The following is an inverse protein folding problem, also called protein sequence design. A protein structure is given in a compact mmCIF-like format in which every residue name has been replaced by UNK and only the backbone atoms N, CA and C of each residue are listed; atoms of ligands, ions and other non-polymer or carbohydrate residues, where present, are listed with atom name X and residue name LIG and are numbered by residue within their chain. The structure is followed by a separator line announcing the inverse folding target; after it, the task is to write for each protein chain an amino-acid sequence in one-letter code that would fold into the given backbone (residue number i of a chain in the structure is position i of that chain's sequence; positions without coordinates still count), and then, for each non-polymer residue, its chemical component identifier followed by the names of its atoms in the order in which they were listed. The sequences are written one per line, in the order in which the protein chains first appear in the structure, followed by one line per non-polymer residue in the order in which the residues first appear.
data_IF_194104098846
#
_entry.id   IF_194104098846
#
_cell.length_a   1.000
_cell.length_b   1.000
_cell.length_c   1.000
_cell.angle_alpha   90.00
_cell.angle_beta   90.00
_cell.angle_gamma   90.00
#
_symmetry.space_group_name_H-M   'P 1'
#
loop_
_entity.id
_entity.type
_entity.pdbx_description
1 polymer ?
#
# COMPACT_ATOMS: atom_id res chain seq x y z
N UNK A 1 -23.42 76.55 24.54
CA UNK A 1 -23.66 77.89 24.06
C UNK A 1 -23.14 77.71 22.67
N UNK A 2 -23.79 77.58 21.91
CA UNK A 2 -25.01 78.64 20.90
C UNK A 2 -24.13 79.44 19.93
N UNK A 3 -24.31 79.59 19.13
CA UNK A 3 -25.53 79.36 17.85
C UNK A 3 -25.15 79.70 16.44
N UNK A 4 -25.84 78.80 15.52
CA UNK A 4 -26.45 79.21 14.50
C UNK A 4 -26.52 80.19 13.88
N UNK A 5 -26.06 81.00 13.04
CA UNK A 5 -27.20 81.13 12.11
C UNK A 5 -26.36 81.25 10.52
N UNK A 6 -26.97 81.05 9.59
CA UNK A 6 -27.04 81.10 8.19
C UNK A 6 -28.30 82.01 7.53
N UNK A 7 -28.41 82.78 6.46
CA UNK A 7 -29.14 82.15 4.91
C UNK A 7 -28.81 82.86 3.52
N UNK A 8 -28.29 81.49 3.07
CA UNK A 8 -29.08 81.99 1.84
C UNK A 8 -30.14 83.07 0.76
N UNK A 9 -30.15 83.07 -0.42
CA UNK A 9 -29.92 82.62 -1.30
C UNK A 9 -29.54 83.29 -2.74
N UNK A 10 -29.42 82.37 -3.93
CA UNK A 10 -30.09 82.37 -5.62
C UNK A 10 -29.21 83.57 -6.43
N UNK A 11 -28.67 82.52 -7.40
CA UNK A 11 -29.48 82.56 -8.92
C UNK A 11 -28.98 81.48 -9.91
N UNK A 12 -29.86 81.16 -10.84
CA UNK A 12 -29.67 80.19 -11.81
C UNK A 12 -28.96 80.20 -13.10
N UNK A 13 -28.64 79.28 -13.52
CA UNK A 13 -28.08 79.68 -15.46
C UNK A 13 -27.93 78.41 -15.67
N UNK A 14 -29.21 77.80 -17.02
CA UNK A 14 -28.97 76.91 -17.68
C UNK A 14 -28.01 76.65 -18.71
N UNK A 15 -27.18 75.56 -19.02
CA UNK A 15 -26.36 75.64 -20.14
C UNK A 15 -26.20 74.13 -19.95
N UNK A 16 -27.14 73.68 -21.35
CA UNK A 16 -27.23 72.34 -22.18
C UNK A 16 -25.87 72.23 -23.29
N UNK A 17 -25.19 70.88 -22.75
CA UNK A 17 -24.85 70.08 -24.30
C UNK A 17 -23.65 69.23 -24.31
N UNK A 18 -23.71 67.55 -24.33
CA UNK A 18 -23.11 66.70 -25.16
C UNK A 18 -22.13 66.38 -24.25
N UNK A 19 -22.50 64.86 -23.57
CA UNK A 19 -21.59 63.45 -23.61
C UNK A 19 -20.11 63.61 -24.84
N UNK A 20 -19.27 62.88 -24.15
CA UNK A 20 -18.07 62.46 -24.65
C UNK A 20 -18.07 61.12 -23.94
N UNK A 21 -18.01 59.81 -23.99
CA UNK A 21 -17.94 58.64 -23.13
C UNK A 21 -16.38 58.79 -23.59
N UNK A 22 -15.52 57.93 -22.48
CA UNK A 22 -14.39 56.95 -22.88
C UNK A 22 -14.58 55.68 -21.78
N UNK A 23 -14.84 54.89 -22.48
CA UNK A 23 -15.02 53.38 -22.24
C UNK A 23 -13.36 52.65 -22.12
N UNK A 24 -13.53 52.53 -20.34
CA UNK A 24 -12.54 51.57 -19.95
C UNK A 24 -12.79 50.75 -19.75
N UNK A 25 -13.41 49.39 -20.74
CA UNK A 25 -13.71 48.33 -20.39
C UNK A 25 -13.13 47.23 -20.77
N UNK A 26 -12.27 47.19 -20.38
CA UNK A 26 -11.04 46.04 -20.58
C UNK A 26 -9.94 45.48 -19.46
N UNK A 27 -10.45 44.79 -18.16
CA UNK A 27 -9.91 44.23 -17.17
C UNK A 27 -10.95 42.69 -16.59
N UNK A 28 -11.49 42.29 -17.00
CA UNK A 28 -12.08 41.35 -16.75
C UNK A 28 -12.19 39.78 -17.30
N UNK A 29 -11.98 39.91 -18.57
CA UNK A 29 -11.62 39.02 -19.58
C UNK A 29 -10.73 37.69 -19.35
N UNK A 30 -9.38 38.38 -18.42
CA UNK A 30 -8.38 37.57 -18.57
C UNK A 30 -8.10 36.36 -17.64
N UNK A 31 -8.94 36.07 -16.74
CA UNK A 31 -8.94 35.58 -15.34
C UNK A 31 -10.06 34.24 -15.83
N UNK A 32 -10.49 34.08 -16.45
CA UNK A 32 -11.87 32.84 -17.22
C UNK A 32 -11.28 32.29 -18.22
N UNK A 33 -10.23 32.72 -19.24
CA UNK A 33 -9.45 32.22 -20.30
C UNK A 33 -8.48 31.50 -19.59
N UNK A 34 -7.42 31.83 -18.93
CA UNK A 34 -6.49 31.40 -18.22
C UNK A 34 -6.81 30.27 -17.39
N UNK A 35 -8.08 30.35 -16.33
CA UNK A 35 -8.64 28.94 -15.81
C UNK A 35 -8.96 27.51 -16.93
N UNK A 36 -9.79 27.71 -17.67
CA UNK A 36 -10.11 27.29 -18.67
C UNK A 36 -9.01 26.73 -19.41
N UNK A 37 -8.42 27.32 -20.06
CA UNK A 37 -6.87 26.52 -20.47
C UNK A 37 -6.34 25.92 -19.57
N UNK A 38 -6.12 26.11 -18.56
CA UNK A 38 -5.39 25.12 -17.37
C UNK A 38 -6.48 23.84 -17.15
N UNK A 39 -7.58 24.31 -17.08
CA UNK A 39 -8.25 23.13 -17.08
C UNK A 39 -8.31 22.24 -18.16
N UNK A 40 -8.49 22.55 -19.48
CA UNK A 40 -8.07 21.44 -21.01
C UNK A 40 -6.47 20.84 -20.59
N UNK A 41 -5.84 21.90 -19.84
CA UNK A 41 -4.32 21.60 -19.52
C UNK A 41 -3.94 20.05 -18.85
N UNK A 42 -5.14 19.99 -17.76
CA UNK A 42 -5.15 19.25 -16.85
C UNK A 42 -5.73 17.66 -17.54
N UNK A 43 -6.78 17.54 -18.45
CA UNK A 43 -7.63 16.81 -18.84
C UNK A 43 -6.65 15.85 -19.85
N UNK A 44 -5.77 16.91 -20.69
CA UNK A 44 -5.00 16.29 -21.68
C UNK A 44 -3.31 15.88 -20.72
N UNK A 45 -3.11 16.32 -20.00
CA UNK A 45 -1.83 15.62 -18.65
C UNK A 45 -2.87 14.15 -18.40
N UNK A 46 -3.84 14.04 -17.78
CA UNK A 46 -4.41 12.62 -17.27
C UNK A 46 -4.56 11.95 -18.25
N UNK A 47 -5.26 12.12 -19.55
CA UNK A 47 -5.09 11.17 -20.98
C UNK A 47 -4.06 10.65 -21.31
N UNK A 48 -2.93 11.70 -21.45
CA UNK A 48 -1.19 11.47 -21.74
C UNK A 48 -1.14 10.08 -20.63
N UNK A 49 -1.14 10.40 -19.56
CA UNK A 49 -0.96 9.18 -18.31
C UNK A 49 -1.57 7.80 -18.62
N UNK A 50 -3.27 8.21 -18.76
CA UNK A 50 -3.76 7.16 -19.30
C UNK A 50 -3.40 5.99 -20.52
N UNK A 51 -3.23 6.78 -21.43
CA UNK A 51 -2.76 6.42 -22.87
C UNK A 51 -1.13 5.46 -22.58
N UNK A 52 -0.28 6.55 -22.65
CA UNK A 52 1.21 6.12 -22.78
C UNK A 52 1.56 5.52 -21.27
N UNK A 53 1.46 5.84 -20.25
CA UNK A 53 2.35 5.49 -18.85
C UNK A 53 1.50 4.45 -18.88
N UNK A 54 0.45 3.81 -18.55
CA UNK A 54 -0.58 2.64 -18.37
C UNK A 54 -1.69 2.03 -19.49
N UNK A 55 -1.65 2.70 -20.38
CA UNK A 55 -1.76 1.84 -21.84
C UNK A 55 -3.16 1.03 -21.24
N UNK A 56 -4.49 1.77 -21.01
CA UNK A 56 -5.10 1.90 -20.65
C UNK A 56 -6.34 1.51 -21.97
N UNK A 57 -7.13 -0.03 -22.20
CA UNK A 57 -7.96 -0.32 -23.13
C UNK A 57 -9.25 1.37 -23.22
N UNK A 58 -10.12 1.15 -24.38
CA UNK A 58 -10.61 2.25 -24.79
C UNK A 58 -11.59 2.80 -23.72
N UNK A 59 -12.49 1.62 -23.31
CA UNK A 59 -13.50 1.39 -22.10
C UNK A 59 -13.18 2.31 -20.75
N UNK A 60 -12.15 1.38 -20.42
CA UNK A 60 -11.14 1.90 -19.27
C UNK A 60 -10.80 3.17 -19.66
N UNK A 61 -10.36 4.00 -20.50
CA UNK A 61 -10.12 5.05 -20.66
C UNK A 61 -10.50 6.12 -20.47
N UNK A 62 -11.89 5.94 -21.11
CA UNK A 62 -13.06 6.79 -21.11
C UNK A 62 -14.39 6.53 -20.19
N UNK A 63 -13.95 5.59 -18.95
CA UNK A 63 -14.63 5.70 -17.66
C UNK A 63 -13.66 6.63 -16.72
N UNK A 64 -12.16 6.71 -17.01
CA UNK A 64 -11.69 7.50 -15.85
C UNK A 64 -11.40 8.87 -16.51
N UNK A 65 -11.62 8.99 -17.73
CA UNK A 65 -11.91 10.67 -18.52
C UNK A 65 -13.01 10.71 -17.70
N UNK A 66 -14.33 10.24 -17.87
CA UNK A 66 -15.82 10.66 -17.45
C UNK A 66 -15.68 10.69 -15.60
N UNK A 67 -15.04 10.09 -15.08
CA UNK A 67 -14.68 10.58 -13.87
C UNK A 67 -13.98 11.75 -13.58
N UNK A 68 -13.11 11.70 -14.45
CA UNK A 68 -12.40 12.75 -14.19
C UNK A 68 -12.48 14.21 -14.45
N UNK A 69 -13.56 14.18 -15.52
CA UNK A 69 -14.29 15.69 -15.82
C UNK A 69 -15.53 15.72 -14.86
N UNK A 70 -15.67 14.75 -14.20
CA UNK A 70 -17.25 15.36 -13.38
C UNK A 70 -16.62 15.52 -11.79
N UNK A 71 -15.23 15.27 -11.46
CA UNK A 71 -14.50 15.87 -10.24
C UNK A 71 -13.66 16.76 -10.13
N UNK A 72 -13.41 16.90 -11.64
CA UNK A 72 -12.35 18.38 -11.75
C UNK A 72 -12.50 19.71 -11.39
N UNK A 73 -13.78 19.71 -11.16
CA UNK A 73 -14.37 21.06 -10.40
C UNK A 73 -13.98 21.55 -8.93
N UNK A 74 -13.99 20.01 -7.78
CA UNK A 74 -13.77 19.77 -6.79
C UNK A 74 -12.41 20.13 -6.67
N UNK A 75 -11.78 19.28 -7.78
CA UNK A 75 -9.90 19.39 -7.80
C UNK A 75 -9.51 21.20 -7.76
N UNK A 76 -10.31 21.54 -8.87
CA UNK A 76 -9.80 23.24 -8.72
C UNK A 76 -9.95 24.24 -7.22
N UNK A 77 -10.95 23.58 -6.99
CA UNK A 77 -11.60 24.34 -5.67
C UNK A 77 -10.48 23.80 -4.45
N UNK A 78 -10.45 22.44 -4.54
CA UNK A 78 -9.24 21.69 -3.45
C UNK A 78 -7.83 22.58 -3.82
N UNK A 79 -7.23 22.74 -4.79
CA UNK A 79 -6.00 23.58 -4.92
C UNK A 79 -5.88 25.22 -4.73
N UNK A 80 -7.71 25.40 -4.73
CA UNK A 80 -6.95 26.92 -3.95
C UNK A 80 -7.67 27.04 -2.47
N UNK A 81 -7.91 26.21 -1.80
CA UNK A 81 -8.17 26.17 -0.22
C UNK A 81 -6.56 25.43 0.22
N UNK A 82 -5.75 24.67 0.32
CA UNK A 82 -4.93 24.35 0.98
C UNK A 82 -3.27 24.75 0.62
N UNK A 83 -2.68 25.12 2.01
CA UNK A 83 -1.14 25.00 2.29
C UNK A 83 -0.37 23.94 2.67
N UNK A 84 -0.62 22.87 1.67
CA UNK A 84 -0.48 21.19 2.55
C UNK A 84 0.52 20.58 1.31
N UNK A 85 0.39 21.44 0.37
CA UNK A 85 1.46 20.31 -1.16
C UNK A 85 1.10 21.68 -2.53
N UNK A 86 2.17 21.45 -3.50
CA UNK A 86 2.21 22.17 -4.87
C UNK A 86 0.56 21.70 -5.36
N UNK A 87 0.63 22.56 -6.25
CA UNK A 87 -0.73 22.03 -7.25
C UNK A 87 -0.82 20.97 -7.70
N UNK A 88 1.06 20.68 -8.47
CA UNK A 88 0.61 19.37 -9.15
C UNK A 88 0.79 18.32 -8.28
N UNK A 89 1.07 18.18 -7.00
CA UNK A 89 1.37 17.02 -6.14
C UNK A 89 -0.19 16.69 -5.93
N UNK A 90 -0.91 18.26 -5.76
CA UNK A 90 -2.84 17.55 -5.40
C UNK A 90 -3.51 16.83 -6.88
N UNK A 91 -3.02 17.41 -7.82
CA UNK A 91 -3.34 17.22 -9.21
C UNK A 91 -2.80 15.78 -9.68
N UNK A 92 -1.53 15.10 -9.22
CA UNK A 92 -1.15 13.45 -9.35
C UNK A 92 -1.68 12.93 -8.31
N UNK A 93 -2.40 12.98 -7.35
CA UNK A 93 -3.04 12.14 -5.90
C UNK A 93 -4.49 12.56 -6.44
N UNK A 94 -5.35 13.54 -7.02
CA UNK A 94 -6.35 13.31 -7.45
C UNK A 94 -6.55 12.28 -8.84
N UNK A 95 -5.66 12.21 -9.71
CA UNK A 95 -5.68 11.67 -11.17
C UNK A 95 -5.21 9.85 -10.55
N UNK A 96 -4.59 9.78 -9.28
CA UNK A 96 -4.45 8.57 -9.21
C UNK A 96 -5.82 7.79 -8.22
N UNK A 97 -6.24 9.03 -7.12
CA UNK A 97 -7.97 8.35 -6.85
C UNK A 97 -8.92 8.08 -7.28
N UNK A 98 -9.23 8.70 -8.83
CA UNK A 98 -10.21 8.81 -9.98
C UNK A 98 -9.55 7.16 -10.37
N UNK A 99 -8.35 7.07 -11.14
CA UNK A 99 -7.58 5.77 -11.38
C UNK A 99 -8.46 4.20 -10.54
N UNK A 100 -8.00 4.24 -9.25
CA UNK A 100 -8.02 3.61 -8.52
C UNK A 100 -9.94 3.62 -8.28
N UNK A 101 -10.61 4.45 -8.11
CA UNK A 101 -12.08 4.10 -8.42
C UNK A 101 -12.48 3.25 -9.67
N UNK A 102 -12.00 4.21 -10.81
CA UNK A 102 -11.93 3.16 -11.80
C UNK A 102 -11.57 1.75 -12.28
N UNK A 103 -10.51 1.29 -11.53
CA UNK A 103 -10.15 0.38 -11.49
C UNK A 103 -10.83 -0.91 -10.67
N UNK A 104 -11.66 0.15 -9.55
CA UNK A 104 -12.33 -1.40 -9.03
C UNK A 104 -13.44 -1.48 -8.86
N UNK A 105 -14.05 -0.09 -9.59
CA UNK A 105 -15.89 0.18 -9.79
C UNK A 105 -15.98 -0.36 -11.24
N UNK A 106 -15.23 0.28 -12.45
CA UNK A 106 -15.48 0.01 -13.79
C UNK A 106 -15.91 -1.35 -14.25
N UNK A 107 -15.93 -2.19 -13.34
CA UNK A 107 -16.07 -3.57 -13.94
C UNK A 107 -17.66 -4.58 -12.97
N UNK A 108 -18.32 -4.13 -12.97
CA UNK A 108 -19.28 -4.47 -11.70
C UNK A 108 -20.18 -5.73 -12.30
N UNK A 109 -19.89 -6.16 -13.44
CA UNK A 109 -20.34 -7.31 -13.88
C UNK A 109 -19.58 -8.49 -14.84
N UNK A 110 -18.04 -8.55 -15.13
CA UNK A 110 -17.41 -8.92 -15.99
C UNK A 110 -16.61 -9.73 -15.27
N UNK A 111 -16.73 -10.98 -15.24
CA UNK A 111 -16.08 -11.68 -14.55
C UNK A 111 -14.13 -11.77 -14.40
N UNK A 112 -13.58 -12.04 -13.60
CA UNK A 112 -12.37 -12.01 -12.64
C UNK A 112 -11.39 -12.39 -13.61
N UNK A 113 -11.09 -11.69 -15.14
CA UNK A 113 -10.24 -11.52 -15.66
C UNK A 113 -8.91 -10.72 -15.24
N UNK A 114 -7.93 -11.18 -15.24
CA UNK A 114 -6.68 -10.16 -14.82
C UNK A 114 -6.01 -9.06 -15.48
N UNK A 115 -7.16 -8.17 -15.82
CA UNK A 115 -6.97 -7.03 -17.28
C UNK A 115 -7.40 -5.46 -16.80
N UNK A 116 -7.59 -5.65 -15.02
CA UNK A 116 -7.32 -4.38 -14.58
C UNK A 116 -6.33 -3.67 -13.98
N UNK A 117 -6.24 -2.53 -13.80
CA UNK A 117 -5.15 -1.54 -13.44
C UNK A 117 -4.89 -1.89 -12.18
N UNK A 118 -3.53 -2.13 -11.54
CA UNK A 118 -3.05 -2.25 -10.32
C UNK A 118 -2.93 -1.43 -9.29
N UNK A 119 -3.17 -1.07 -8.73
CA UNK A 119 -2.92 0.10 -7.36
C UNK A 119 -0.93 0.29 -8.02
N UNK A 120 -0.52 -0.45 -7.93
CA UNK A 120 1.13 -0.36 -7.95
C UNK A 120 1.75 0.36 -9.19
N UNK A 121 1.21 -0.14 -10.76
CA UNK A 121 0.99 0.87 -11.38
C UNK A 121 0.46 1.79 -11.77
N UNK A 122 -0.85 2.17 -10.63
CA UNK A 122 -1.33 3.75 -10.59
C UNK A 122 -0.30 5.05 -10.11
N UNK A 123 0.55 4.33 -8.66
CA UNK A 123 1.17 4.65 -7.65
C UNK A 123 2.84 5.59 -8.81
N UNK A 124 3.11 4.27 -9.49
CA UNK A 124 4.02 4.26 -10.55
C UNK A 124 3.78 5.28 -11.11
N UNK A 125 2.83 5.26 -12.31
CA UNK A 125 2.38 6.30 -13.05
C UNK A 125 2.52 7.96 -12.66
N UNK A 126 2.33 7.97 -11.18
CA UNK A 126 2.12 9.41 -10.54
C UNK A 126 3.35 9.85 -9.58
N UNK A 127 4.21 8.78 -9.01
CA UNK A 127 5.24 8.98 -8.61
C UNK A 127 4.65 9.05 -6.90
N UNK A 128 3.62 8.21 -6.70
CA UNK A 128 2.76 7.86 -5.28
C UNK A 128 3.95 7.11 -4.68
N UNK A 129 3.70 7.55 -3.25
CA UNK A 129 4.46 6.70 -2.47
C UNK A 129 2.40 6.07 -1.42
N UNK A 130 2.65 5.34 -1.06
CA UNK A 130 1.48 4.19 -0.94
C UNK A 130 0.88 4.88 0.36
N UNK A 131 1.90 5.58 0.86
CA UNK A 131 1.56 6.16 2.83
C UNK A 131 0.54 7.38 2.20
N UNK A 132 1.25 8.18 1.54
CA UNK A 132 0.53 9.32 0.97
C UNK A 132 -0.96 9.31 0.13
N UNK A 133 -1.20 8.22 -0.75
CA UNK A 133 -1.91 7.60 -1.40
C UNK A 133 -3.24 7.25 -0.22
N UNK A 134 -3.11 6.94 0.72
CA UNK A 134 -3.86 6.40 1.92
C UNK A 134 -3.97 7.22 2.35
N UNK A 135 -3.46 8.79 2.65
CA UNK A 135 -3.60 9.84 3.60
C UNK A 135 -4.96 10.57 2.91
N UNK A 136 -4.57 10.55 1.62
CA UNK A 136 -5.51 11.66 0.53
C UNK A 136 -6.79 10.74 -0.22
N UNK A 137 -6.75 9.34 -0.27
CA UNK A 137 -7.81 8.85 -0.95
C UNK A 137 -8.88 8.83 0.15
N UNK A 138 -9.19 8.76 1.59
CA UNK A 138 -10.41 9.28 2.54
C UNK A 138 -10.99 10.52 2.14
N UNK A 139 -10.01 11.80 1.95
CA UNK A 139 -10.68 12.63 1.31
C UNK A 139 -11.33 13.04 0.51
N UNK A 140 -10.62 12.28 -0.73
CA UNK A 140 -10.85 12.32 -2.39
C UNK A 140 -12.82 11.80 -1.75
N UNK A 141 -12.71 10.65 -1.12
CA UNK A 141 -14.24 9.45 -1.35
C UNK A 141 -14.83 10.53 -0.48
N UNK A 142 -14.93 11.56 0.85
CA UNK A 142 -15.94 12.30 1.33
C UNK A 142 -16.31 13.18 -0.18
N UNK A 143 -14.98 13.98 -0.59
CA UNK A 143 -15.45 15.15 -1.57
C UNK A 143 -16.36 14.45 -2.75
N UNK A 144 -15.69 13.52 -3.36
CA UNK A 144 -16.58 13.06 -4.74
C UNK A 144 -17.54 12.40 -4.46
N UNK A 145 -17.68 11.45 -3.10
CA UNK A 145 -18.98 10.77 -2.74
C UNK A 145 -20.38 10.84 -3.57
N UNK A 146 -20.93 11.54 -3.57
CA UNK A 146 -21.82 11.64 -4.39
C UNK A 146 -22.03 11.42 -5.71
N UNK A 147 -20.80 12.02 -6.55
CA UNK A 147 -20.34 11.50 -8.05
C UNK A 147 -20.43 10.03 -8.21
N UNK A 148 -19.81 9.73 -7.01
CA UNK A 148 -19.54 8.22 -7.11
C UNK A 148 -20.46 7.14 -6.69
N UNK A 149 -21.50 7.73 -5.87
CA UNK A 149 -23.16 7.10 -6.00
C UNK A 149 -23.91 7.40 -7.34
N UNK A 150 -23.87 8.08 -8.01
CA UNK A 150 -24.39 8.94 -8.91
C UNK A 150 -23.76 8.06 -10.23
N UNK A 151 -23.09 7.62 -10.56
CA UNK A 151 -21.86 6.72 -11.65
C UNK A 151 -21.60 5.25 -11.42
N UNK A 152 -21.74 4.72 -9.92
CA UNK A 152 -21.16 3.43 -9.72
C UNK A 152 -22.56 3.11 -8.61
N UNK A 153 -23.75 3.29 -7.93
CA UNK A 153 -24.31 2.66 -7.05
C UNK A 153 -24.02 3.33 -5.63
N UNK A 154 -24.78 3.04 -4.53
CA UNK A 154 -24.74 3.06 -3.15
C UNK A 154 -23.90 2.47 -2.78
N UNK A 155 -23.58 1.54 -3.19
CA UNK A 155 -22.54 0.35 -2.77
C UNK A 155 -21.06 0.76 -3.22
N UNK A 156 -20.44 1.56 -3.66
CA UNK A 156 -19.33 1.70 -4.21
C UNK A 156 -18.19 1.89 -3.15
N UNK A 157 -18.44 2.03 -1.51
CA UNK A 157 -17.68 2.32 -0.93
C UNK A 157 -16.92 0.99 -0.23
N UNK A 158 -18.24 -0.13 -0.43
CA UNK A 158 -17.85 -1.56 0.04
C UNK A 158 -17.05 -1.94 -1.17
N UNK A 159 -17.58 -2.04 -2.46
CA UNK A 159 -16.41 -2.26 -3.73
C UNK A 159 -15.24 -1.54 -4.09
N UNK A 160 -14.67 -0.29 -3.26
CA UNK A 160 -13.71 0.20 -3.02
C UNK A 160 -12.42 -0.62 -2.56
N UNK A 161 -13.28 -1.49 -1.18
CA UNK A 161 -12.39 -2.31 -0.39
C UNK A 161 -11.11 -1.59 0.42
N UNK A 162 -11.45 -0.21 0.41
CA UNK A 162 -10.24 0.77 0.84
C UNK A 162 -9.95 0.67 2.11
N UNK A 163 -10.88 0.75 3.03
CA UNK A 163 -10.32 0.26 4.71
C UNK A 163 -9.78 -1.24 4.71
N UNK A 164 -9.86 -2.25 3.94
CA UNK A 164 -9.55 -3.72 3.97
C UNK A 164 -7.96 -3.77 3.81
N UNK A 165 -8.33 -3.01 2.39
CA UNK A 165 -6.69 -2.90 1.08
C UNK A 165 -5.57 -2.14 2.62
N UNK A 166 -5.72 -0.95 3.68
CA UNK A 166 -5.55 -0.46 3.92
C UNK A 166 -5.08 -1.42 5.20
N UNK A 167 -5.55 -1.52 5.84
CA UNK A 167 -5.73 -2.61 6.83
C UNK A 167 -4.51 -4.03 7.03
N UNK A 168 -4.71 -4.87 5.72
CA UNK A 168 -3.92 -5.46 5.21
C UNK A 168 -2.65 -5.03 4.93
N UNK A 169 -2.57 -3.65 4.34
CA UNK A 169 -0.90 -3.38 4.33
C UNK A 169 -0.19 -3.17 5.78
N UNK A 170 -1.03 -2.46 6.43
CA UNK A 170 -0.62 -2.07 7.97
C UNK A 170 -0.44 -3.64 8.27
N UNK A 171 -1.09 -4.71 8.44
CA UNK A 171 -0.65 -5.73 9.25
C UNK A 171 0.40 -6.34 8.52
N UNK A 172 0.72 -6.36 6.97
CA UNK A 172 1.48 -6.70 5.83
C UNK A 172 2.87 -6.12 6.84
N UNK A 173 2.97 -4.47 7.05
CA UNK A 173 4.11 -4.23 7.32
C UNK A 173 4.85 -4.15 8.76
N UNK A 174 3.69 -4.64 9.51
CA UNK A 174 4.23 -4.98 11.18
C UNK A 174 4.70 -6.58 10.63
N UNK A 175 4.02 -7.47 10.07
CA UNK A 175 4.45 -8.91 10.00
C UNK A 175 5.87 -8.99 9.26
N UNK A 176 5.90 -7.48 8.25
CA UNK A 176 7.38 -7.88 7.37
C UNK A 176 8.40 -7.52 8.43
N UNK A 177 8.36 -6.68 9.22
CA UNK A 177 9.00 -5.97 10.53
C UNK A 177 9.23 -7.23 11.79
N UNK A 178 8.07 -7.96 11.81
CA UNK A 178 8.71 -8.76 12.89
C UNK A 178 9.58 -10.10 12.22
N UNK A 179 9.36 -10.14 11.30
CA UNK A 179 9.79 -11.53 10.27
C UNK A 179 11.55 -10.69 10.16
N UNK A 180 11.57 -9.58 9.83
CA UNK A 180 13.24 -9.27 9.82
C UNK A 180 13.77 -9.66 11.08
N UNK A 181 13.10 -8.84 11.91
CA UNK A 181 14.26 -8.93 13.60
C UNK A 181 13.76 -10.47 14.30
N UNK A 182 12.91 -11.30 14.17
CA UNK A 182 13.37 -12.91 13.90
C UNK A 182 14.57 -13.35 13.30
N UNK A 183 15.02 -12.88 12.14
CA UNK A 183 15.14 -13.77 11.59
C UNK A 183 16.94 -13.02 11.42
N UNK A 184 17.18 -11.99 11.57
CA UNK A 184 18.31 -11.56 12.22
C UNK A 184 18.99 -11.34 13.81
N UNK A 185 17.59 -12.44 14.53
CA UNK A 185 17.67 -12.52 15.61
C UNK A 185 18.48 -14.37 15.65
N UNK A 186 18.09 -14.66 14.37
CA UNK A 186 18.15 -16.38 14.59
C UNK A 186 19.32 -17.20 13.66
N UNK A 187 20.10 -15.71 12.40
CA UNK A 187 20.68 -16.21 11.16
C UNK A 187 21.77 -15.08 10.92
N UNK A 188 21.52 -13.84 11.63
CA UNK A 188 22.51 -12.70 11.19
C UNK A 188 23.80 -13.13 12.43
N UNK A 189 24.91 -13.46 12.03
CA UNK A 189 25.72 -13.53 13.32
C UNK A 189 26.40 -12.31 12.88
N UNK A 190 26.74 -11.22 14.28
CA UNK A 190 27.10 -9.96 15.33
C UNK A 190 28.56 -9.69 15.09
N UNK A 191 28.96 -10.56 14.12
CA UNK A 191 30.52 -11.17 14.39
C UNK A 191 31.07 -9.80 13.51
N UNK A 192 32.01 -9.01 14.57
CA UNK A 192 32.87 -7.68 14.04
C UNK A 192 34.15 -8.21 13.32
N UNK A 193 34.25 -9.38 12.94
CA UNK A 193 35.35 -9.94 12.26
C UNK A 193 35.52 -9.55 10.66
N UNK A 194 37.07 -9.15 9.99
CA UNK A 194 36.55 -8.61 8.82
C UNK A 194 36.10 -9.84 8.11
N UNK A 195 35.69 -9.34 6.78
CA UNK A 195 35.21 -10.29 5.71
C UNK A 195 36.06 -10.99 4.95
N UNK A 196 36.19 -12.35 5.24
CA UNK A 196 36.69 -12.99 4.43
C UNK A 196 35.83 -13.33 2.77
N UNK A 197 36.22 -13.95 1.72
CA UNK A 197 35.35 -14.62 0.91
C UNK A 197 34.38 -14.98 1.64
N UNK A 198 34.47 -15.97 2.45
CA UNK A 198 33.55 -16.85 3.04
C UNK A 198 32.44 -16.34 3.35
N UNK A 199 32.67 -15.03 4.31
CA UNK A 199 31.53 -14.07 4.80
C UNK A 199 30.55 -14.08 3.93
N UNK A 200 31.60 -13.14 2.21
CA UNK A 200 30.12 -13.00 1.50
C UNK A 200 29.54 -13.67 1.09
N UNK A 201 29.96 -15.06 0.66
CA UNK A 201 29.17 -16.19 0.34
C UNK A 201 27.89 -16.58 1.23
N UNK A 202 28.33 -16.24 2.40
CA UNK A 202 27.54 -16.38 3.94
C UNK A 202 26.57 -15.34 3.73
N UNK A 203 26.67 -14.10 3.90
CA UNK A 203 25.86 -13.42 3.55
C UNK A 203 24.63 -13.12 2.42
N UNK A 204 25.12 -13.71 1.23
CA UNK A 204 24.43 -14.35 0.04
C UNK A 204 23.61 -14.97 0.38
N UNK A 205 23.91 -16.15 0.51
CA UNK A 205 23.31 -17.63 1.26
C UNK A 205 21.80 -16.58 2.24
N UNK A 206 22.60 -16.02 3.52
CA UNK A 206 21.77 -15.55 4.35
C UNK A 206 20.36 -14.93 3.69
N UNK A 207 20.64 -13.86 2.85
CA UNK A 207 19.08 -13.46 2.03
C UNK A 207 18.79 -13.79 1.40
N UNK A 208 18.98 -15.02 0.88
CA UNK A 208 18.46 -15.95 -0.31
C UNK A 208 17.33 -17.29 0.78
N UNK A 209 17.93 -16.67 1.96
CA UNK A 209 16.92 -17.79 2.98
C UNK A 209 15.91 -16.61 3.52
N UNK A 210 16.34 -15.89 3.52
CA UNK A 210 15.58 -14.48 4.01
C UNK A 210 14.28 -14.13 3.05
N UNK A 211 14.48 -14.35 1.55
CA UNK A 211 13.63 -13.76 0.69
C UNK A 211 13.06 -14.86 0.33
N UNK A 212 13.59 -16.34 0.58
CA UNK A 212 12.94 -17.26 0.35
C UNK A 212 11.70 -17.57 1.52
N UNK A 213 12.45 -17.18 2.64
CA UNK A 213 10.89 -17.53 3.82
C UNK A 213 10.05 -16.63 3.90
N UNK A 214 10.14 -15.08 3.52
CA UNK A 214 9.25 -14.15 3.21
C UNK A 214 8.11 -14.31 1.97
N UNK A 215 8.51 -14.92 1.10
CA UNK A 215 8.05 -15.07 -0.09
C UNK A 215 7.30 -16.53 0.28
N UNK A 216 7.64 -17.66 0.86
CA UNK A 216 6.40 -18.19 1.30
C UNK A 216 5.51 -18.39 2.12
N UNK A 217 6.09 -17.47 3.32
CA UNK A 217 4.71 -16.52 4.31
C UNK A 217 3.82 -15.71 2.72
N UNK A 218 4.28 -15.45 2.04
CA UNK A 218 3.23 -14.20 1.41
C UNK A 218 2.21 -15.41 0.87
N UNK A 219 2.60 -16.42 0.04
CA UNK A 219 1.93 -17.31 -0.67
C UNK A 219 0.65 -17.91 0.32
N UNK A 220 1.72 -19.09 1.63
CA UNK A 220 1.12 -19.41 2.54
C UNK A 220 -0.36 -18.17 3.57
N UNK A 221 0.02 -17.18 3.57
CA UNK A 221 -1.03 -15.93 3.75
C UNK A 221 -2.30 -15.83 2.67
N UNK A 222 -1.12 -15.90 1.36
CA UNK A 222 -2.07 -15.95 0.14
C UNK A 222 -3.42 -16.80 -0.29
N UNK A 223 -2.96 -17.89 0.25
CA UNK A 223 -4.52 -19.21 0.38
C UNK A 223 -5.55 -19.17 0.96
N UNK A 224 -5.44 -18.22 2.57
CA UNK A 224 -6.57 -17.74 3.19
C UNK A 224 -7.74 -16.88 2.57
N UNK A 225 -8.83 -17.41 2.47
CA UNK A 225 -10.11 -16.99 1.80
C UNK A 225 -10.91 -15.62 2.22
N UNK A 226 -10.32 -15.25 3.20
CA UNK A 226 -10.54 -13.73 3.73
C UNK A 226 -9.96 -12.92 2.94
N UNK A 227 -11.30 -11.38 2.62
CA UNK A 227 -10.34 -10.46 2.47
C UNK A 227 -9.68 -9.76 3.39
N UNK A 228 -9.98 -9.81 4.32
CA UNK A 228 -9.24 -9.00 5.75
C UNK A 228 -8.68 -10.24 6.72
N UNK A 229 -6.94 -10.07 6.33
CA UNK A 229 -6.22 -11.53 7.15
C UNK A 229 -6.27 -10.77 8.14
N UNK A 230 -6.24 -11.94 9.01
CA UNK A 230 -6.03 -11.53 10.59
C UNK A 230 -4.80 -11.85 10.95
N UNK A 231 -4.69 -10.82 12.10
CA UNK A 231 -3.40 -10.66 12.12
C UNK A 231 -2.41 -11.77 13.22
N UNK A 232 -3.16 -12.35 14.08
CA UNK A 232 -2.78 -13.54 14.90
C UNK A 232 -2.74 -14.42 14.10
N UNK A 233 -3.41 -14.94 13.10
CA UNK A 233 -3.56 -16.02 12.35
C UNK A 233 -2.28 -15.83 11.32
N UNK A 234 -2.00 -14.61 10.71
CA UNK A 234 -1.05 -14.67 9.81
C UNK A 234 0.48 -14.33 10.53
N UNK A 235 0.67 -14.56 12.31
CA UNK A 235 1.52 -14.18 13.05
C UNK A 235 2.16 -15.80 12.90
N UNK A 236 0.75 -16.56 13.13
CA UNK A 236 1.43 -17.69 13.62
C UNK A 236 1.59 -18.88 11.94
N UNK A 237 1.22 -18.14 11.00
CA UNK A 237 1.56 -18.45 9.43
C UNK A 237 3.11 -18.52 9.43
N UNK A 238 3.54 -16.69 10.02
CA UNK A 238 4.96 -16.66 10.12
C UNK A 238 5.82 -17.02 11.02
N UNK A 239 5.09 -17.81 12.12
CA UNK A 239 5.74 -18.69 12.90
C UNK A 239 5.91 -20.05 12.42
N UNK A 240 5.01 -20.42 11.95
CA UNK A 240 5.55 -21.85 11.16
C UNK A 240 6.63 -21.51 10.11
N UNK A 241 6.70 -20.60 9.11
CA UNK A 241 7.39 -20.44 8.50
C UNK A 241 8.81 -20.55 8.93
N UNK A 242 9.15 -19.58 10.20
CA UNK A 242 10.53 -19.74 10.96
C UNK A 242 10.90 -21.05 11.45
N UNK A 243 9.50 -22.11 11.73
CA UNK A 243 10.22 -22.88 12.24
C UNK A 243 10.61 -24.20 10.88
N UNK A 244 10.28 -23.94 10.04
CA UNK A 244 10.52 -24.65 8.64
C UNK A 244 12.50 -24.14 8.42
N UNK A 245 12.35 -22.43 8.47
CA UNK A 245 13.67 -22.22 8.37
C UNK A 245 14.74 -22.64 9.34
N UNK A 246 14.16 -22.69 10.56
CA UNK A 246 15.12 -23.36 12.65
C UNK A 246 15.14 -24.46 11.48
N UNK A 247 14.51 -25.48 11.29
CA UNK A 247 15.17 -26.67 10.71
C UNK A 247 15.88 -26.74 9.40
N UNK A 248 15.87 -25.91 8.80
CA UNK A 248 16.48 -26.36 7.08
C UNK A 248 17.50 -25.16 6.74
N UNK A 249 18.09 -24.38 7.02
CA UNK A 249 19.16 -23.01 7.36
C UNK A 249 20.70 -24.35 7.78
N UNK A 250 21.56 -23.91 7.03
CA UNK A 250 22.70 -25.05 7.55
C UNK A 250 23.09 -24.10 8.69
N UNK A 251 23.71 -25.16 10.13
CA UNK A 251 24.31 -24.97 11.12
C UNK A 251 25.11 -23.54 11.46
N UNK A 252 25.62 -23.50 10.23
CA UNK A 252 26.92 -22.33 10.23
C UNK A 252 25.97 -20.96 9.68
N UNK A 253 24.94 -21.09 9.45
CA UNK A 253 24.16 -19.48 9.21
C UNK A 253 23.36 -19.63 10.55
N UNK A 254 23.22 -20.05 11.55
CA UNK A 254 22.47 -19.89 12.71
C UNK A 254 23.19 -19.27 13.58
N UNK A 255 22.59 -18.39 14.54
CA UNK A 255 23.11 -17.46 15.46
C UNK A 255 22.74 -18.24 16.89
N UNK A 256 22.17 -19.66 16.83
CA UNK A 256 22.07 -20.65 17.97
C UNK A 256 22.48 -21.84 17.83
N UNK A 257 22.70 -22.55 19.19
CA UNK A 257 22.72 -24.10 18.98
C UNK A 257 21.42 -24.25 19.48
N UNK A 258 20.66 -25.03 18.91
CA UNK A 258 19.35 -25.78 19.32
C UNK A 258 19.34 -26.72 20.68
N UNK A 259 20.51 -26.99 20.92
CA UNK A 259 20.70 -27.55 22.24
C UNK A 259 20.52 -26.62 23.61
N UNK A 260 20.79 -25.66 23.80
CA UNK A 260 21.98 -24.73 24.76
C UNK A 260 21.37 -23.13 24.64
N UNK A 261 20.52 -22.92 23.55
CA UNK A 261 19.75 -21.65 23.30
C UNK A 261 18.90 -21.83 24.04
N UNK A 262 18.66 -20.00 24.81
CA UNK A 262 17.25 -19.40 25.42
C UNK A 262 16.13 -19.45 24.69
N UNK A 263 16.50 -19.39 23.55
CA UNK A 263 15.24 -19.41 21.97
C UNK A 263 14.73 -20.93 22.08
N UNK A 264 15.04 -21.71 22.49
CA UNK A 264 14.11 -22.83 22.56
C UNK A 264 13.73 -23.73 24.11
N UNK A 265 13.89 -22.82 25.11
CA UNK A 265 13.56 -23.30 26.65
C UNK A 265 12.79 -24.43 26.59
N UNK A 266 11.56 -24.87 26.01
CA UNK A 266 10.62 -26.30 25.87
C UNK A 266 11.34 -27.08 25.57
N UNK A 267 11.29 -28.61 26.64
CA UNK A 267 12.78 -29.46 25.83
C UNK A 267 10.69 -30.80 26.14
N UNK A 268 10.87 -31.65 25.37
CA UNK A 268 9.98 -32.64 25.46
C UNK A 268 11.40 -33.88 26.06
N UNK A 269 10.17 -35.20 26.14
CA UNK A 269 11.30 -37.29 25.96
C UNK A 269 12.40 -36.86 25.24
N UNK A 270 12.35 -35.93 24.17
CA UNK A 270 13.00 -36.63 22.71
C UNK A 270 13.66 -35.30 22.62
N UNK A 271 14.11 -34.22 23.55
CA UNK A 271 14.92 -33.01 23.62
C UNK A 271 13.82 -31.94 23.83
N UNK A 272 14.84 -31.13 22.54
CA UNK A 272 13.80 -29.65 22.52
C UNK A 272 12.69 -29.78 21.55
N UNK A 273 11.36 -29.25 22.14
CA UNK A 273 10.23 -28.70 21.87
C UNK A 273 9.85 -27.86 20.96
N UNK A 274 10.21 -27.76 19.65
CA UNK A 274 10.44 -26.46 18.65
C UNK A 274 9.28 -25.65 18.98
N UNK A 275 8.29 -26.07 18.85
CA UNK A 275 6.61 -26.03 18.94
C UNK A 275 6.58 -25.07 19.96
N UNK A 276 6.71 -25.82 21.23
CA UNK A 276 5.87 -25.13 22.30
C UNK A 276 6.93 -23.98 22.46
N UNK A 277 8.69 -23.91 22.29
CA UNK A 277 9.26 -23.06 22.36
C UNK A 277 9.19 -21.52 21.37
N UNK A 278 8.41 -21.96 20.08
CA UNK A 278 8.04 -20.68 19.33
C UNK A 278 6.73 -20.40 20.10
N UNK A 279 5.89 -21.48 20.28
CA UNK A 279 5.02 -20.60 20.75
C UNK A 279 4.89 -19.67 22.39
N UNK A 280 5.52 -20.29 22.85
CA UNK A 280 6.12 -18.85 24.29
C UNK A 280 6.62 -17.92 23.86
N UNK A 281 7.76 -18.09 22.90
CA UNK A 281 8.41 -17.26 22.23
C UNK A 281 6.74 -15.58 21.40
N UNK A 282 6.55 -16.43 20.73
CA UNK A 282 5.72 -15.40 19.77
C UNK A 282 4.46 -15.37 20.09
N UNK A 283 4.58 -15.85 21.69
CA UNK A 283 2.65 -16.13 21.95
C UNK A 283 1.53 -16.72 21.31
N UNK A 284 1.82 -17.47 20.93
CA UNK A 284 1.01 -18.70 19.55
C UNK A 284 0.50 -19.67 20.72
N UNK A 285 -0.51 -20.47 19.81
CA UNK A 285 -1.22 -21.99 20.60
C UNK A 285 -0.75 -23.08 19.96
N UNK A 286 0.02 -24.07 20.92
CA UNK A 286 0.37 -25.12 19.56
C UNK A 286 -0.10 -26.00 19.16
N UNK A 287 -1.41 -25.78 19.21
CA UNK A 287 -2.26 -26.27 18.38
C UNK A 287 -2.46 -25.48 16.76
N UNK A 288 -2.80 -24.31 17.23
CA UNK A 288 -2.88 -23.36 15.90
C UNK A 288 -1.66 -23.57 15.10
N UNK A 289 -0.37 -23.73 16.04
CA UNK A 289 1.01 -23.89 15.22
C UNK A 289 1.23 -24.96 14.07
N UNK A 290 0.72 -25.94 15.08
CA UNK A 290 0.57 -27.51 14.61
C UNK A 290 0.28 -27.16 13.24
N UNK A 291 -1.09 -26.92 13.19
CA UNK A 291 -1.69 -26.89 12.05
C UNK A 291 -1.34 -25.85 10.96
N UNK A 292 -0.80 -25.09 10.97
CA UNK A 292 -0.02 -23.76 10.21
C UNK A 292 1.08 -24.36 10.24
N UNK A 293 2.08 -25.19 10.19
CA UNK A 293 3.45 -25.80 9.96
C UNK A 293 2.80 -26.94 9.16
N UNK A 294 1.77 -27.89 9.06
CA UNK A 294 1.34 -28.69 8.43
C UNK A 294 0.76 -28.59 7.07
N UNK A 295 -0.03 -26.93 6.84
CA UNK A 295 -0.36 -26.44 5.99
C UNK A 295 0.77 -26.02 5.10
N UNK A 296 1.86 -25.49 5.91
CA UNK A 296 3.32 -24.66 5.40
C UNK A 296 3.89 -26.02 4.73
N UNK A 297 4.11 -27.15 5.35
CA UNK A 297 5.01 -28.62 4.75
C UNK A 297 4.22 -28.77 3.59
N UNK A 298 3.35 -29.27 3.48
CA UNK A 298 1.56 -29.45 2.25
C UNK A 298 2.07 -28.67 0.91
N UNK A 299 2.10 -27.01 0.94
CA UNK A 299 2.24 -25.99 0.72
C UNK A 299 3.66 -26.00 -0.25
N UNK A 300 5.01 -26.47 0.27
CA UNK A 300 6.21 -26.69 -0.04
C UNK A 300 6.21 -27.98 -0.94
N UNK A 301 5.64 -28.66 -0.34
CA UNK A 301 5.32 -30.20 -1.41
C UNK A 301 5.03 -29.92 -2.21
N UNK A 302 4.07 -28.96 -2.65
CA UNK A 302 2.69 -28.75 -3.58
C UNK A 302 3.57 -27.58 -4.90
N UNK A 303 4.01 -26.76 -4.33
CA UNK A 303 5.27 -26.01 -5.09
C UNK A 303 6.83 -26.66 -5.63
N UNK A 304 7.39 -27.01 -4.78
CA UNK A 304 8.75 -27.68 -4.94
C UNK A 304 8.45 -29.16 -6.06
N UNK A 305 7.23 -29.90 -5.94
CA UNK A 305 7.07 -31.46 -6.40
C UNK A 305 8.61 -31.71 -6.23
N UNK A 306 9.09 -32.07 -5.20
CA UNK A 306 9.86 -32.42 -4.74
C UNK A 306 9.84 -33.57 -3.84
N UNK A 307 10.31 -35.29 -4.37
CA UNK A 307 10.55 -35.31 -3.17
C UNK A 307 11.00 -35.92 -1.91
N UNK A 308 10.61 -35.62 -0.89
CA UNK A 308 11.54 -35.56 0.50
C UNK A 308 12.96 -36.30 0.25
N UNK A 309 14.37 -35.69 0.62
CA UNK A 309 15.39 -36.62 0.07
C UNK A 309 15.81 -37.35 0.94
N UNK A 310 15.63 -38.78 0.97
CA UNK A 310 16.22 -40.10 1.74
C UNK A 310 17.52 -39.82 2.70
N UNK A 311 18.12 -39.06 1.30
CA UNK A 311 19.74 -39.37 1.84
C UNK A 311 19.94 -37.95 2.40
N UNK A 312 20.16 -38.20 4.02
CA UNK A 312 20.46 -37.09 4.76
C UNK A 312 21.88 -37.10 4.89
N UNK A 313 22.72 -37.15 3.84
CA UNK A 313 24.00 -37.37 3.67
C UNK A 313 25.41 -36.01 4.09
N UNK A 314 24.45 -35.02 3.59
CA UNK A 314 24.98 -33.94 3.20
C UNK A 314 24.51 -32.94 4.37
N UNK A 315 23.85 -32.97 5.12
CA UNK A 315 22.95 -31.76 5.84
C UNK A 315 23.75 -32.74 7.13
N UNK A 316 24.33 -32.35 7.86
CA UNK A 316 24.91 -32.62 9.23
C UNK A 316 24.22 -32.82 9.78
N UNK A 317 23.86 -34.34 10.56
CA UNK A 317 22.83 -35.13 10.77
C UNK A 317 22.62 -34.58 12.59
N UNK A 318 24.32 -34.05 12.95
CA UNK A 318 24.17 -34.00 14.32
C UNK A 318 23.25 -33.01 14.86
N UNK A 319 22.67 -32.05 14.53
CA UNK A 319 21.65 -30.82 15.16
C UNK A 319 20.36 -31.35 15.12
N UNK A 320 19.52 -32.15 14.12
CA UNK A 320 18.45 -32.41 14.32
C UNK A 320 18.26 -33.59 14.91
N UNK A 321 18.56 -34.71 15.19
CA UNK A 321 18.16 -35.63 16.47
C UNK A 321 17.71 -35.04 17.63
N UNK A 322 18.27 -33.92 18.16
CA UNK A 322 17.24 -33.23 19.58
C UNK A 322 16.36 -32.23 18.97
N UNK A 323 15.64 -32.67 18.22
CA UNK A 323 14.58 -31.63 18.10
C UNK A 323 13.54 -32.73 17.74
N UNK A 324 11.95 -32.64 18.40
CA UNK A 324 11.09 -33.16 18.46
C UNK A 324 10.21 -32.38 17.26
N UNK A 325 10.07 -32.93 16.14
CA UNK A 325 9.73 -31.40 15.20
C UNK A 325 8.02 -31.22 15.40
N UNK A 326 7.53 -32.32 16.39
CA UNK A 326 5.69 -32.47 16.81
C UNK A 326 5.22 -33.07 15.46
#
# INVERSE_FOLDING_TARGET
MDGADAPQPARSGSGVTACSTSTAQGRMNGGANASNNAAAAMEERFADVCKRKLVLDESTTRQAMQLFKETKIILLSSMSSLGSGSPEEIERSWCACVLYCVSKLGNAGKAKEDRGITLRQILRAFDLKIVDFFKEMPQFCIKVGFILTGLYGSDWEKRLELQELQANLVHLCSLGRHYRRAYQELFLLNDGKPANNSSELNVQQASEYYDFGWLLFLVLRNQASSAVKNLLTSTTELVSVLAVLIIHIPVRLRNFSIEDSSCFAKKSDKGVNLIASLCERYLTSEDELSKALQKTNILIKDILKKKPCSDVSECQQGSLSFIDPG
#
